data_IF_514774248988
#
_entry.id   IF_514774248988
#
_cell.length_a   1.000
_cell.length_b   1.000
_cell.length_c   1.000
_cell.angle_alpha   90.00
_cell.angle_beta   90.00
_cell.angle_gamma   90.00
#
_symmetry.space_group_name_H-M   'P 1'
#
loop_
_entity.id
_entity.type
_entity.pdbx_description
1 polymer ?
#
# COMPACT_ATOMS: atom_id res chain seq x y z
N UNK A 1 15.07 -27.10 -26.81
CA UNK A 1 13.32 -27.32 -25.63
C UNK A 1 13.55 -26.12 -24.73
N UNK A 2 12.29 -25.30 -25.03
CA UNK A 2 11.56 -24.11 -23.87
C UNK A 2 10.42 -24.72 -23.68
N UNK A 3 10.56 -24.98 -22.22
CA UNK A 3 9.39 -26.25 -21.66
C UNK A 3 8.81 -24.57 -21.26
N UNK A 4 7.71 -24.15 -21.50
CA UNK A 4 6.69 -23.10 -21.25
C UNK A 4 5.54 -24.10 -20.35
N UNK A 5 6.12 -23.78 -18.67
CA UNK A 5 5.41 -24.34 -17.85
C UNK A 5 3.78 -23.20 -17.50
N UNK A 6 3.19 -23.44 -18.60
CA UNK A 6 1.36 -23.44 -18.36
C UNK A 6 0.74 -23.11 -16.66
N UNK A 7 1.05 -22.06 -16.17
CA UNK A 7 0.46 -21.61 -15.08
C UNK A 7 0.86 -20.00 -14.82
N UNK A 8 -0.78 -19.46 -15.28
CA UNK A 8 -1.08 -18.23 -15.13
C UNK A 8 -0.15 -17.07 -14.93
N UNK A 9 0.11 -16.93 -16.52
CA UNK A 9 0.99 -15.24 -17.08
C UNK A 9 1.76 -14.54 -15.86
N UNK A 10 2.21 -14.76 -15.48
CA UNK A 10 3.71 -14.65 -14.17
C UNK A 10 5.08 -15.28 -14.77
N UNK A 11 5.79 -14.68 -15.35
CA UNK A 11 7.13 -15.21 -15.21
C UNK A 11 7.77 -14.49 -14.20
N UNK A 12 9.20 -15.42 -13.95
CA UNK A 12 10.17 -15.17 -13.25
C UNK A 12 10.83 -13.79 -14.21
N UNK A 13 10.88 -13.24 -15.33
CA UNK A 13 11.69 -12.25 -15.42
C UNK A 13 10.39 -10.72 -15.21
N UNK A 14 11.30 -9.72 -15.15
CA UNK A 14 10.76 -8.47 -14.75
C UNK A 14 10.04 -7.28 -16.23
N UNK A 15 9.03 -7.66 -15.42
CA UNK A 15 8.03 -6.93 -16.75
C UNK A 15 7.38 -5.63 -16.12
N UNK A 16 7.41 -4.58 -17.06
CA UNK A 16 7.31 -3.33 -17.11
C UNK A 16 5.44 -3.63 -16.45
N UNK A 17 5.29 -2.44 -15.52
CA UNK A 17 3.70 -2.70 -15.35
C UNK A 17 3.46 -0.93 -15.64
N UNK A 18 1.98 -1.01 -16.31
CA UNK A 18 0.95 -0.19 -16.08
C UNK A 18 0.36 0.36 -15.04
N UNK A 19 -0.22 1.76 -14.86
CA UNK A 19 -1.64 2.10 -14.25
C UNK A 19 -2.27 0.85 -13.56
N UNK A 20 -2.91 0.65 -15.06
CA UNK A 20 -4.47 -0.52 -15.09
C UNK A 20 -3.35 -1.52 -14.64
N UNK A 21 -2.93 -2.41 -15.16
CA UNK A 21 -2.44 -3.30 -14.47
C UNK A 21 -1.73 -3.91 -12.95
N UNK A 22 -1.38 -2.38 -12.64
CA UNK A 22 -0.71 -2.32 -11.07
C UNK A 22 -2.26 -2.65 -10.14
N UNK A 23 -3.37 -1.51 -11.02
CA UNK A 23 -4.53 -1.25 -10.01
C UNK A 23 -5.30 -2.87 -9.96
N UNK A 24 -5.21 -3.99 -11.30
CA UNK A 24 -5.76 -5.23 -10.86
C UNK A 24 -4.99 -5.86 -10.36
N UNK A 25 -4.27 -5.73 -10.25
CA UNK A 25 -2.76 -6.37 -9.19
C UNK A 25 -3.38 -6.56 -7.66
N UNK A 26 -3.78 -5.17 -7.59
CA UNK A 26 -3.91 -4.55 -6.44
C UNK A 26 -5.30 -5.17 -5.10
N UNK A 27 -6.04 -5.03 -6.59
CA UNK A 27 -7.73 -5.41 -6.43
C UNK A 27 -7.42 -7.05 -6.28
N UNK A 28 -7.17 -7.40 -6.75
CA UNK A 28 -6.82 -9.29 -6.50
C UNK A 28 -6.23 -9.37 -5.05
N UNK A 29 -5.42 -8.40 -4.64
CA UNK A 29 -4.71 -8.41 -3.40
C UNK A 29 -5.33 -8.08 -2.00
N UNK A 30 -7.04 -7.56 -2.19
CA UNK A 30 -8.29 -6.94 -2.01
C UNK A 30 -7.97 -5.45 -1.30
N UNK A 31 -7.03 -4.97 -1.95
CA UNK A 31 -6.90 -3.19 -1.53
C UNK A 31 -8.10 -2.70 -2.62
N UNK A 32 -8.40 -1.48 -1.68
CA UNK A 32 -9.11 -0.56 -2.32
C UNK A 32 -8.63 0.46 -3.14
N UNK A 33 -9.56 1.34 -4.16
CA UNK A 33 -8.72 1.91 -5.01
C UNK A 33 -8.02 3.58 -3.99
N UNK A 34 -8.03 3.55 -3.15
CA UNK A 34 -7.87 4.41 -2.53
C UNK A 34 -6.53 3.85 -1.93
N UNK A 35 -6.04 3.66 -1.47
CA UNK A 35 -4.80 2.21 -0.95
C UNK A 35 -3.99 2.21 -2.14
N UNK A 36 -4.47 1.68 -2.81
CA UNK A 36 -4.31 1.39 -4.25
C UNK A 36 -3.35 2.88 -5.06
N UNK A 37 -4.04 3.70 -4.76
CA UNK A 37 -3.28 5.39 -5.08
C UNK A 37 -2.83 5.75 -4.45
N UNK A 38 -2.63 5.38 -2.98
CA UNK A 38 -1.34 5.99 -2.24
C UNK A 38 -0.28 4.81 -2.42
N UNK A 39 -0.35 3.68 -2.81
CA UNK A 39 1.01 2.59 -2.96
C UNK A 39 1.61 2.76 -4.47
N UNK A 40 0.40 3.50 -5.39
CA UNK A 40 1.00 3.86 -6.78
C UNK A 40 2.05 5.10 -6.68
N UNK A 41 1.59 6.28 -5.83
CA UNK A 41 2.25 7.26 -5.05
C UNK A 41 3.45 6.89 -4.99
N UNK A 42 3.76 5.90 -4.23
CA UNK A 42 4.93 5.84 -3.56
C UNK A 42 6.06 5.33 -4.59
N UNK A 43 5.71 5.44 -5.71
CA UNK A 43 6.78 5.15 -6.64
C UNK A 43 7.33 6.10 -7.52
N UNK A 44 8.22 6.52 -7.93
CA UNK A 44 8.56 8.11 -8.38
C UNK A 44 7.87 8.11 -10.21
N UNK A 45 7.44 6.98 -10.91
CA UNK A 45 7.13 6.97 -12.22
C UNK A 45 5.64 7.55 -11.68
N UNK A 46 4.97 7.40 -10.90
CA UNK A 46 3.57 7.93 -10.64
C UNK A 46 3.22 9.03 -9.71
N UNK A 47 4.22 9.65 -9.17
CA UNK A 47 4.11 10.76 -8.10
C UNK A 47 3.94 12.07 -8.82
N UNK A 48 3.66 12.15 -10.06
CA UNK A 48 3.75 13.21 -10.47
C UNK A 48 4.81 14.24 -10.68
N UNK A 49 5.43 14.19 -9.92
CA UNK A 49 7.04 14.78 -9.66
C UNK A 49 8.06 14.27 -10.27
N UNK A 50 7.85 15.39 -11.32
CA UNK A 50 9.24 14.62 -12.12
C UNK A 50 10.41 14.54 -12.01
N UNK A 51 10.80 14.80 -10.57
CA UNK A 51 12.09 14.83 -10.24
C UNK A 51 13.08 13.40 -10.42
N UNK A 52 12.25 12.57 -10.54
CA UNK A 52 13.35 10.98 -11.03
C UNK A 52 12.62 10.86 -12.32
N UNK A 53 13.06 11.42 -13.36
CA UNK A 53 12.86 10.87 -14.90
C UNK A 53 13.81 9.50 -14.89
N UNK A 54 12.71 8.55 -14.86
CA UNK A 54 13.40 7.31 -15.63
C UNK A 54 13.16 5.96 -14.55
N UNK A 55 12.44 5.82 -13.71
CA UNK A 55 12.17 4.84 -13.08
C UNK A 55 11.09 4.26 -13.33
N UNK A 56 11.08 2.95 -14.21
CA UNK A 56 9.89 1.75 -14.44
C UNK A 56 9.62 1.16 -13.72
N UNK A 57 8.48 0.77 -13.55
CA UNK A 57 8.32 -0.01 -12.35
C UNK A 57 7.76 -0.92 -12.98
N UNK A 58 7.81 -2.76 -12.12
CA UNK A 58 7.94 -3.61 -12.87
C UNK A 58 7.39 -4.44 -11.58
N UNK A 59 6.82 -5.75 -12.48
CA UNK A 59 6.36 -6.93 -11.37
C UNK A 59 6.82 -8.45 -11.81
N UNK A 60 7.21 -8.69 -11.17
CA UNK A 60 7.40 -10.34 -11.39
C UNK A 60 7.08 -11.21 -10.10
N UNK A 61 7.00 -12.96 -10.81
CA UNK A 61 6.91 -13.82 -9.90
C UNK A 61 8.27 -14.39 -9.15
N UNK A 62 8.24 -13.53 -7.77
CA UNK A 62 9.70 -14.16 -6.81
C UNK A 62 9.54 -15.07 -6.25
N UNK A 63 10.57 -15.66 -6.04
CA UNK A 63 10.18 -17.17 -5.38
C UNK A 63 10.22 -17.23 -3.80
N UNK A 64 10.13 -18.65 -3.35
CA UNK A 64 10.06 -18.21 -1.61
C UNK A 64 11.66 -18.68 -1.46
N UNK A 65 11.81 -18.11 0.24
CA UNK A 65 13.26 -17.67 0.48
C UNK A 65 14.14 -16.57 -0.30
N UNK A 66 13.50 -15.72 -1.20
CA UNK A 66 14.20 -14.64 -1.71
C UNK A 66 14.86 -13.25 -0.43
N UNK A 67 16.04 -13.22 -0.68
CA UNK A 67 16.41 -11.66 0.74
C UNK A 67 16.24 -10.98 0.23
N UNK A 68 15.98 -10.09 1.68
CA UNK A 68 15.88 -8.88 1.32
C UNK A 68 16.31 -8.16 2.34
N UNK A 69 16.49 -6.73 2.49
CA UNK A 69 16.55 -6.04 3.63
C UNK A 69 15.05 -5.05 4.00
N UNK A 70 14.76 -4.62 5.06
CA UNK A 70 14.40 -4.16 5.84
C UNK A 70 14.90 -3.04 6.58
N UNK A 71 14.48 -1.78 6.54
CA UNK A 71 14.89 -0.37 7.16
C UNK A 71 13.87 -0.09 8.26
N UNK A 72 14.45 0.30 9.58
CA UNK A 72 12.95 -0.02 10.73
C UNK A 72 13.60 0.94 12.13
N UNK A 73 12.78 1.28 12.35
CA UNK A 73 13.54 1.61 13.93
C UNK A 73 13.51 0.44 14.82
N UNK A 74 15.23 0.60 15.73
CA UNK A 74 15.61 -0.56 16.74
C UNK A 74 14.50 -0.48 18.04
N UNK A 75 13.80 -2.11 17.88
CA UNK A 75 12.73 -2.21 19.14
C UNK A 75 11.50 -2.11 18.58
N UNK A 76 11.42 -1.53 17.22
CA UNK A 76 9.71 -1.57 16.34
C UNK A 76 9.83 -2.61 15.37
N UNK A 77 8.52 -3.21 15.59
CA UNK A 77 8.13 -4.68 13.98
C UNK A 77 8.17 -3.55 12.65
N UNK A 78 8.69 -3.16 11.74
CA UNK A 78 8.52 -3.12 10.22
C UNK A 78 7.11 -4.07 9.76
N UNK A 79 6.34 -3.10 8.88
CA UNK A 79 5.60 -4.38 8.33
C UNK A 79 5.96 -5.59 7.80
N UNK A 80 7.05 -4.92 6.88
CA UNK A 80 7.29 -6.40 5.82
C UNK A 80 7.15 -6.00 4.50
N UNK A 81 6.16 -5.23 4.11
CA UNK A 81 5.01 -4.66 2.65
C UNK A 81 6.22 -4.38 1.99
N UNK A 82 7.39 -3.26 2.11
CA UNK A 82 7.86 -2.39 2.04
C UNK A 82 9.43 -3.05 1.85
N UNK A 83 10.36 -3.39 1.28
CA UNK A 83 11.84 -3.52 1.36
C UNK A 83 12.49 -3.03 -0.19
N UNK A 84 13.69 -3.75 0.31
CA UNK A 84 14.88 -3.40 -0.76
C UNK A 84 15.63 -4.61 -0.80
N UNK A 85 16.34 -4.56 -1.96
CA UNK A 85 16.99 -5.63 -1.87
C UNK A 85 18.83 -5.49 -1.65
N UNK A 86 19.31 -4.54 -1.33
CA UNK A 86 20.01 -4.15 -0.27
C UNK A 86 19.42 -2.65 0.32
N UNK A 87 20.77 -2.28 1.82
CA UNK A 87 20.85 -1.15 2.35
C UNK A 87 20.11 -0.12 0.92
N UNK A 88 19.46 1.00 1.97
CA UNK A 88 19.09 2.31 1.26
C UNK A 88 20.08 3.28 1.45
N UNK A 89 21.51 3.16 2.50
CA UNK A 89 22.08 3.90 3.04
C UNK A 89 23.11 3.11 3.66
N UNK A 90 24.55 3.63 3.67
CA UNK A 90 24.79 3.42 4.99
C UNK A 90 24.79 4.28 6.39
N UNK A 91 23.88 5.05 6.38
CA UNK A 91 23.72 6.14 8.06
C UNK A 91 22.33 6.06 7.54
N UNK A 92 21.55 6.25 9.00
CA UNK A 92 20.26 6.25 8.93
C UNK A 92 19.65 8.03 8.31
N UNK A 93 19.99 8.45 8.04
CA UNK A 93 20.00 10.05 7.27
C UNK A 93 20.18 9.32 5.75
N UNK A 94 20.91 8.81 5.28
CA UNK A 94 20.96 8.44 3.87
C UNK A 94 19.81 7.23 3.60
N UNK A 95 19.37 6.56 4.94
CA UNK A 95 18.12 5.22 4.40
C UNK A 95 16.87 6.53 4.47
N UNK A 96 16.55 7.13 5.12
CA UNK A 96 15.59 8.09 5.86
C UNK A 96 15.20 8.85 4.53
N UNK A 97 16.68 9.59 3.72
CA UNK A 97 16.37 10.04 2.45
C UNK A 97 16.20 9.55 1.46
N UNK A 98 16.64 8.59 1.01
CA UNK A 98 16.77 7.68 -0.23
C UNK A 98 15.59 6.84 0.16
N UNK A 99 15.30 6.37 1.20
CA UNK A 99 14.03 5.49 1.16
C UNK A 99 12.53 5.92 1.21
N UNK A 100 13.03 7.60 1.53
CA UNK A 100 11.60 8.34 1.87
C UNK A 100 10.69 8.04 3.21
N UNK A 101 11.38 7.95 3.82
CA UNK A 101 10.97 7.09 4.89
C UNK A 101 9.85 7.79 5.61
N UNK A 102 8.46 7.55 6.92
CA UNK A 102 7.79 8.08 7.74
C UNK A 102 8.61 8.88 8.63
N UNK A 103 8.26 9.60 9.16
CA UNK A 103 8.87 10.23 10.60
C UNK A 103 8.83 9.81 11.30
N UNK A 104 8.20 8.65 11.40
CA UNK A 104 8.18 7.32 13.09
C UNK A 104 9.09 6.42 12.62
N UNK A 105 9.87 6.19 11.03
CA UNK A 105 11.00 5.62 10.92
C UNK A 105 12.55 6.15 10.92
N UNK A 106 13.05 6.03 12.44
CA UNK A 106 14.71 6.62 12.43
C UNK A 106 15.47 5.89 11.81
N UNK A 107 15.03 4.84 10.98
CA UNK A 107 16.33 3.88 10.66
C UNK A 107 17.21 3.19 11.05
N UNK A 108 17.42 3.40 11.96
CA UNK A 108 18.62 3.30 12.91
C UNK A 108 18.93 1.48 13.28
N UNK A 109 17.81 0.69 12.52
CA UNK A 109 18.74 -0.65 12.25
C UNK A 109 17.87 -0.92 11.06
N UNK A 110 18.87 -2.05 10.03
CA UNK A 110 18.10 -2.80 9.29
C UNK A 110 18.46 -4.69 9.27
N UNK A 111 17.38 -4.71 9.02
CA UNK A 111 16.86 -6.31 9.32
C UNK A 111 16.78 -6.99 8.31
N UNK A 112 17.68 -8.40 7.65
CA UNK A 112 17.47 -9.03 6.78
C UNK A 112 16.38 -10.11 6.72
N UNK A 113 15.40 -10.31 5.82
CA UNK A 113 14.13 -10.72 5.53
C UNK A 113 14.14 -11.87 4.52
N UNK A 114 13.18 -12.51 4.16
CA UNK A 114 13.23 -13.22 3.16
C UNK A 114 11.56 -13.41 3.01
N UNK A 115 11.34 -13.91 1.29
CA UNK A 115 10.08 -14.31 1.51
C UNK A 115 9.21 -15.51 1.71
N UNK A 116 8.51 -15.00 2.49
CA UNK A 116 7.51 -16.70 3.50
C UNK A 116 7.07 -17.90 2.05
N UNK A 117 6.80 -17.27 1.25
CA UNK A 117 6.47 -18.23 0.08
C UNK A 117 6.49 -17.06 -1.37
N UNK A 118 6.25 -17.86 -2.53
CA UNK A 118 6.28 -17.84 -4.01
C UNK A 118 5.20 -16.19 -3.98
N UNK A 119 6.03 -15.53 -4.76
CA UNK A 119 4.30 -14.38 -4.61
C UNK A 119 4.87 -12.80 -5.61
N UNK A 120 3.94 -12.35 -6.52
CA UNK A 120 4.19 -11.23 -6.92
C UNK A 120 4.92 -10.11 -6.39
N UNK A 121 5.98 -9.85 -6.67
CA UNK A 121 6.74 -8.36 -6.08
C UNK A 121 6.27 -7.95 -7.46
N UNK A 122 6.46 -6.20 -6.79
CA UNK A 122 6.94 -4.99 -7.57
C UNK A 122 7.70 -4.27 -7.33
N UNK A 123 9.04 -4.31 -8.18
CA UNK A 123 9.75 -3.02 -8.01
C UNK A 123 9.95 -1.46 -8.51
N UNK A 124 10.31 -0.57 -8.16
CA UNK A 124 10.60 0.60 -8.77
C UNK A 124 11.55 1.58 -8.09
N UNK A 125 11.89 2.58 -8.16
CA UNK A 125 12.22 3.40 -7.94
C UNK A 125 11.06 4.75 -6.51
N UNK A 126 11.69 4.64 -5.65
CA UNK A 126 11.04 5.61 -4.47
C UNK A 126 10.44 6.75 -4.35
N UNK A 127 9.31 6.81 -4.72
CA UNK A 127 9.15 8.43 -5.09
C UNK A 127 9.63 9.34 -3.84
N UNK A 128 9.80 10.88 -4.16
CA UNK A 128 9.81 11.90 -3.17
C UNK A 128 8.57 12.13 -2.46
N UNK A 129 8.40 12.45 -0.93
CA UNK A 129 7.58 12.65 -0.04
C UNK A 129 7.75 14.11 0.81
N UNK A 130 7.22 14.87 0.00
CA UNK A 130 7.15 16.87 0.10
C UNK A 130 6.50 16.67 1.58
N UNK A 131 5.39 15.90 2.02
CA UNK A 131 4.71 16.45 2.84
C UNK A 131 4.93 15.52 4.41
N UNK A 132 6.46 14.81 4.19
CA UNK A 132 7.12 14.70 5.53
C UNK A 132 8.11 15.39 6.11
N UNK A 133 8.17 16.38 5.32
CA UNK A 133 9.22 17.91 5.92
C UNK A 133 7.97 18.35 6.63
N UNK A 134 7.13 19.11 6.69
CA UNK A 134 6.36 19.85 7.45
C UNK A 134 5.73 19.07 8.73
N UNK A 135 6.08 17.43 8.83
CA UNK A 135 5.84 16.57 10.12
C UNK A 135 7.23 16.66 10.88
N UNK A 136 8.27 16.33 10.10
CA UNK A 136 9.76 16.45 11.24
C UNK A 136 10.75 17.75 10.31
N UNK A 137 10.38 18.93 10.47
CA UNK A 137 11.00 20.07 10.18
C UNK A 137 12.44 19.86 10.53
N UNK A 138 12.85 18.95 11.52
CA UNK A 138 14.47 18.69 11.71
C UNK A 138 15.02 18.01 10.70
N UNK A 139 14.25 17.34 9.46
CA UNK A 139 14.72 16.34 8.24
C UNK A 139 13.91 16.96 7.23
N UNK A 140 15.05 17.72 6.62
CA UNK A 140 14.67 18.43 5.14
C UNK A 140 13.31 17.66 4.63
N UNK A 141 13.04 17.54 2.75
CA UNK A 141 12.72 17.06 2.63
C UNK A 141 13.31 15.10 1.79
N UNK A 142 12.54 14.80 1.88
CA UNK A 142 13.25 13.37 1.96
C UNK A 142 12.59 12.56 0.56
N UNK A 143 13.70 13.23 -0.94
CA UNK A 143 13.69 13.20 -1.86
C UNK A 143 13.75 11.59 -2.05
N UNK A 144 13.41 10.75 -1.81
CA UNK A 144 13.53 9.46 -2.64
C UNK A 144 14.51 8.58 -3.54
N UNK A 145 14.04 8.03 -4.01
CA UNK A 145 15.18 7.63 -5.37
C UNK A 145 16.00 6.33 -5.30
N UNK A 146 15.55 6.10 -3.98
CA UNK A 146 16.13 4.27 -4.14
C UNK A 146 15.35 3.52 -4.38
N UNK A 147 15.66 2.04 -4.75
CA UNK A 147 15.04 0.97 -4.70
C UNK A 147 14.15 0.28 -3.69
N UNK A 148 12.60 0.04 -4.09
CA UNK A 148 11.97 -0.34 -3.00
C UNK A 148 11.21 -2.02 -3.58
N UNK A 149 10.61 -2.72 -3.29
CA UNK A 149 10.28 -3.71 -3.67
C UNK A 149 8.62 -3.71 -2.87
N UNK A 150 7.78 -3.57 -3.61
CA UNK A 150 6.42 -4.35 -2.32
C UNK A 150 6.16 -5.70 -2.90
N UNK A 151 5.54 -6.28 -1.75
CA UNK A 151 5.77 -7.90 -1.64
C UNK A 151 3.82 -7.86 -1.61
N UNK A 152 3.64 -9.13 -1.47
CA UNK A 152 2.07 -9.23 -1.57
C UNK A 152 1.74 -9.24 0.06
N UNK A 153 2.61 -8.66 0.58
CA UNK A 153 1.77 -8.61 2.00
C UNK A 153 3.28 -8.20 3.13
N UNK A 154 2.98 -8.15 4.34
CA UNK A 154 4.13 -8.54 5.27
C UNK A 154 4.16 -9.65 6.00
N UNK A 155 4.48 -9.67 7.58
CA UNK A 155 4.88 -10.46 8.27
C UNK A 155 3.91 -11.65 8.94
N UNK A 156 2.85 -10.69 8.91
CA UNK A 156 1.08 -10.37 9.64
C UNK A 156 0.25 -11.86 8.77
N UNK A 157 0.73 -11.35 6.75
CA UNK A 157 0.20 -12.64 6.23
C UNK A 157 1.27 -13.32 5.60
N UNK A 158 2.50 -13.99 6.45
CA UNK A 158 3.26 -14.71 5.72
C UNK A 158 4.14 -14.21 4.16
N UNK A 159 4.15 -13.53 3.96
CA UNK A 159 4.63 -13.06 2.48
C UNK A 159 6.11 -13.06 2.89
N UNK A 160 6.45 -12.44 4.70
CA UNK A 160 7.65 -12.11 4.25
C UNK A 160 7.62 -12.79 6.09
N UNK A 161 9.20 -13.43 6.03
CA UNK A 161 9.60 -14.17 7.26
C UNK A 161 10.91 -14.02 7.77
N UNK A 162 10.75 -13.62 9.09
CA UNK A 162 12.46 -13.42 9.54
C UNK A 162 13.49 -14.49 9.01
N UNK A 163 14.77 -14.17 8.48
CA UNK A 163 15.83 -15.14 8.25
C UNK A 163 16.74 -15.86 9.69
N UNK A 164 16.30 -15.14 10.85
CA UNK A 164 16.67 -15.27 11.99
C UNK A 164 15.47 -16.23 13.00
N UNK A 165 14.76 -16.55 12.87
CA UNK A 165 13.52 -17.40 13.83
C UNK A 165 12.92 -17.63 13.11
N UNK A 166 13.44 -19.63 13.21
CA UNK A 166 12.48 -20.70 13.30
C UNK A 166 11.24 -20.12 14.13
N UNK A 167 10.43 -20.04 13.35
CA UNK A 167 9.01 -20.31 14.50
C UNK A 167 7.92 -18.90 14.71
N UNK A 168 6.90 -19.28 13.87
CA UNK A 168 5.90 -18.20 14.39
C UNK A 168 5.48 -16.94 14.12
N UNK A 169 3.25 -16.94 13.35
CA UNK A 169 3.04 -17.11 13.65
C UNK A 169 1.50 -17.48 12.57
N UNK A 170 0.73 -18.12 12.78
CA UNK A 170 -0.49 -18.72 11.95
C UNK A 170 -0.56 -17.51 11.02
N UNK A 171 -1.02 -18.09 9.97
CA UNK A 171 -1.34 -17.08 8.63
C UNK A 171 -2.84 -16.44 8.59
N UNK A 172 -2.79 -15.44 8.15
CA UNK A 172 -4.22 -14.65 7.37
C UNK A 172 -4.67 -15.91 6.36
N UNK A 173 -5.34 -17.35 6.77
CA UNK A 173 -6.06 -17.76 5.71
C UNK A 173 -6.78 -17.29 4.60
N UNK A 174 -7.25 -16.73 4.42
CA UNK A 174 -8.19 -15.52 3.49
C UNK A 174 -7.64 -14.41 2.72
N UNK A 175 -7.79 -14.17 1.51
CA UNK A 175 -7.72 -12.93 0.85
C UNK A 175 -8.08 -11.53 1.50
N UNK A 176 -9.25 -11.99 1.97
CA UNK A 176 -9.84 -10.72 2.69
C UNK A 176 -8.85 -10.27 3.98
N UNK A 177 -8.21 -11.43 4.48
CA UNK A 177 -7.06 -11.05 5.63
C UNK A 177 -6.16 -10.56 4.98
N UNK A 178 -5.13 -11.15 4.08
CA UNK A 178 -4.28 -10.56 3.40
C UNK A 178 -4.40 -9.45 2.79
N UNK A 179 -5.23 -9.00 2.29
CA UNK A 179 -5.84 -7.32 1.93
C UNK A 179 -5.60 -6.02 3.70
N UNK A 180 -6.54 -6.42 4.43
CA UNK A 180 -6.56 -6.13 5.69
C UNK A 180 -5.65 -5.39 6.47
N UNK A 181 -4.48 -6.71 6.15
CA UNK A 181 -2.77 -7.04 7.03
C UNK A 181 -2.06 -5.94 5.66
N UNK A 182 -2.03 -5.67 4.24
CA UNK A 182 -1.73 -4.92 3.40
C UNK A 182 -1.99 -3.51 3.44
N UNK A 183 -3.42 -3.15 3.99
CA UNK A 183 -3.87 -2.10 4.11
C UNK A 183 -3.21 -1.57 5.29
N UNK A 184 -3.15 -2.08 6.65
CA UNK A 184 -2.48 -1.59 7.63
C UNK A 184 -1.79 -1.00 7.31
N UNK A 185 -0.36 -1.73 6.87
CA UNK A 185 1.11 -1.92 6.52
C UNK A 185 0.97 -0.11 5.69
N UNK A 186 0.12 0.11 4.73
CA UNK A 186 0.29 1.20 3.65
C UNK A 186 0.27 2.37 4.93
N UNK A 187 -0.91 2.40 5.74
CA UNK A 187 -0.59 3.52 6.73
C UNK A 187 -0.12 3.97 7.27
N UNK A 188 1.45 3.33 7.69
CA UNK A 188 2.27 3.36 8.55
C UNK A 188 3.15 4.10 7.54
N UNK A 189 3.25 3.67 6.31
CA UNK A 189 4.14 4.12 5.50
C UNK A 189 3.81 5.41 4.62
N UNK A 190 2.86 6.42 4.52
CA UNK A 190 1.79 7.03 3.68
C UNK A 190 1.98 8.04 4.83
N UNK A 191 2.22 9.60 4.92
CA UNK A 191 1.70 10.83 5.56
C UNK A 191 0.42 10.81 5.59
N UNK A 192 -0.19 10.85 6.78
CA UNK A 192 -1.64 11.29 7.20
C UNK A 192 -1.83 12.64 6.45
N UNK A 193 -1.74 13.18 5.19
CA UNK A 193 -1.78 14.13 4.62
C UNK A 193 -3.57 13.96 4.04
N UNK A 194 -4.93 14.63 4.25
CA UNK A 194 -6.06 14.14 3.90
C UNK A 194 -6.95 13.32 3.98
N UNK A 195 -7.13 12.61 5.36
CA UNK A 195 -7.91 11.75 5.63
C UNK A 195 -8.99 13.18 6.27
N UNK A 196 -9.74 14.18 5.82
CA UNK A 196 -10.84 14.07 6.56
C UNK A 196 -11.98 13.58 7.02
N UNK A 197 -11.70 13.16 8.62
CA UNK A 197 -12.88 12.37 8.93
C UNK A 197 -14.33 12.62 8.63
N UNK A 198 -15.15 12.05 7.61
CA UNK A 198 -16.01 11.99 7.30
C UNK A 198 -16.96 10.67 7.96
N UNK A 199 -16.69 11.04 9.11
CA UNK A 199 -17.82 10.12 10.62
C UNK A 199 -19.21 9.90 9.50
N UNK A 200 -19.78 8.85 9.02
CA UNK A 200 -21.10 9.15 8.27
C UNK A 200 -21.25 7.35 8.36
N UNK A 201 -21.61 6.86 9.96
CA UNK A 201 -21.96 5.62 9.66
C UNK A 201 -23.22 5.28 8.99
N UNK A 202 -22.97 4.57 7.64
CA UNK A 202 -24.22 4.23 7.00
C UNK A 202 -24.24 2.47 7.22
N UNK A 203 -24.91 1.90 8.01
CA UNK A 203 -25.57 0.75 8.37
C UNK A 203 -26.11 0.33 6.52
N UNK A 204 -25.65 -0.23 6.02
CA UNK A 204 -26.48 -1.69 5.16
C UNK A 204 -26.74 -3.20 5.45
N UNK A 205 -28.05 -3.11 6.10
CA UNK A 205 -28.11 -4.34 6.47
C UNK A 205 -29.56 -4.64 5.25
N UNK A 206 -29.15 -5.88 4.41
CA UNK A 206 -30.11 -6.63 3.64
C UNK A 206 -31.34 -6.15 3.30
N UNK A 207 -31.19 -6.23 2.25
CA UNK A 207 -33.19 -6.71 1.22
C UNK A 207 -33.68 -7.82 2.38
N UNK A 208 -35.00 -7.26 1.79
CA UNK A 208 -35.57 -7.93 0.77
C UNK A 208 -36.69 -7.58 0.12
N UNK A 209 -36.78 -8.36 -1.23
CA UNK A 209 -38.02 -8.22 -1.78
C UNK A 209 -39.37 -7.55 -2.00
N UNK A 210 -40.28 -7.17 -3.49
CA UNK A 210 -41.43 -6.95 -3.64
C UNK A 210 -42.42 -6.14 -3.29
N UNK A 211 -43.09 -5.21 -4.56
CA UNK A 211 -44.20 -5.59 -4.50
C UNK A 211 -45.03 -3.93 -4.59
N UNK A 212 -45.54 -3.53 -5.70
CA UNK A 212 -46.85 -3.15 -5.93
C UNK A 212 -46.49 -1.42 -5.93
N UNK A 213 -47.05 -1.31 -7.16
CA UNK A 213 -47.68 -0.02 -7.22
C UNK A 213 -48.87 0.53 -6.17
N UNK A 214 -48.56 2.09 -5.55
CA UNK A 214 -49.88 2.74 -5.52
C UNK A 214 -50.18 4.17 -5.72
N UNK A 215 -50.88 4.87 -6.55
CA UNK A 215 -51.26 5.99 -6.56
C UNK A 215 -52.21 6.74 -5.40
N UNK A 216 -51.73 8.01 -4.72
CA UNK A 216 -52.80 9.12 -3.83
C UNK A 216 -52.39 10.34 -4.16
N UNK A 217 -53.50 11.02 -4.36
CA UNK A 217 -53.60 12.08 -4.59
C UNK A 217 -54.84 12.80 -3.60
N UNK A 218 -54.17 13.74 -2.75
CA UNK A 218 -54.88 14.86 -2.21
C UNK A 218 -54.06 15.61 -1.03
N UNK A 219 -54.27 17.07 -1.41
CA UNK A 219 -55.33 18.06 -1.10
C UNK A 219 -54.77 18.04 0.76
N UNK A 220 -54.37 18.99 1.39
CA UNK A 220 -55.23 20.65 1.75
C UNK A 220 -54.66 21.42 1.99
N UNK A 221 -55.23 22.58 1.96
CA UNK A 221 -54.68 24.06 1.98
C UNK A 221 -55.24 24.34 4.05
N UNK A 222 -54.37 25.25 4.27
CA UNK A 222 -54.68 26.09 4.48
C UNK A 222 -53.68 27.81 4.64
N UNK A 223 -54.69 28.81 4.57
CA UNK A 223 -54.07 30.25 4.81
C UNK A 223 -53.99 30.95 6.49
N UNK A 224 -53.11 31.62 6.65
CA UNK A 224 -52.89 32.72 7.32
C UNK A 224 -52.24 33.81 6.83
N UNK A 225 -52.75 35.11 7.09
CA UNK A 225 -52.40 36.12 6.52
C UNK A 225 -52.20 37.03 7.88
N UNK A 226 -50.86 38.20 7.51
CA UNK A 226 -50.44 39.40 8.30
C UNK A 226 -48.92 39.66 8.34
N UNK A 227 -48.56 40.77 7.27
CA UNK A 227 -48.70 42.05 7.17
C UNK A 227 -48.51 42.19 8.55
N UNK A 228 -47.18 43.40 8.63
CA UNK A 228 -46.91 44.55 7.90
C UNK A 228 -45.59 44.92 8.89
N UNK A 229 -44.14 45.40 7.82
CA UNK A 229 -43.04 46.39 8.75
C UNK A 229 -42.77 46.56 9.90
#
# INVERSE_FOLDING_TARGET
>A
MIKTMRGQGLTWRQVKINSKNLQKLMKKRGLSQFDTTQLKKSFAKWDGQNNHKGGNVTARHAKANEKYVITQTKGESASGVFVSKKSLGNSPQERIDKGALPPSNKANQEKRVALGKDQNVISGKIAQQPSFKEQDPAHGERRGGGKQVVTAGGFSTGAVKNINKNGGKKMASSEKDRGNAFKQSLKVNVPQGQAKSSGKKNAFNNSPSKGQRERTRSQSQTKSKGMSR
#
